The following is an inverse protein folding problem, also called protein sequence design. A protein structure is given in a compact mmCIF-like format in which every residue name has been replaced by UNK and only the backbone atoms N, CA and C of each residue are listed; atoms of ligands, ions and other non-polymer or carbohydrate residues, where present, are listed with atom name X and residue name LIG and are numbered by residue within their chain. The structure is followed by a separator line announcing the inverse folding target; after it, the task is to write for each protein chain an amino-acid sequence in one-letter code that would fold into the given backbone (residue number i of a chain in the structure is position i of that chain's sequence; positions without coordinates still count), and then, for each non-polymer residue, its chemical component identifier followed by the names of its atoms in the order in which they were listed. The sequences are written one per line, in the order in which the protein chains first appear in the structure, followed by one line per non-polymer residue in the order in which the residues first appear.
data_IF_129416334771
#
_entry.id   IF_129416334771
#
_cell.length_a   1.000
_cell.length_b   1.000
_cell.length_c   1.000
_cell.angle_alpha   90.00
_cell.angle_beta   90.00
_cell.angle_gamma   90.00
#
_symmetry.space_group_name_H-M   'P 1'
#
loop_
_entity.id
_entity.type
_entity.pdbx_description
1 polymer ?
#
# COMPACT_ATOMS: atom_id res chain seq x y z
N UNK A 1 -52.83 -90.02 38.46
CA UNK A 1 -53.39 -89.87 37.15
C UNK A 1 -54.02 -88.21 36.54
N UNK A 2 -53.29 -87.89 36.04
CA UNK A 2 -53.60 -86.18 35.16
C UNK A 2 -52.62 -86.00 34.22
N UNK A 3 -52.55 -86.69 32.91
CA UNK A 3 -52.03 -85.72 31.91
C UNK A 3 -52.28 -84.95 31.42
N UNK A 4 -51.34 -83.91 31.17
CA UNK A 4 -51.57 -83.07 30.05
C UNK A 4 -50.28 -82.59 29.49
N UNK A 5 -50.70 -82.28 28.34
CA UNK A 5 -49.88 -82.29 27.05
C UNK A 5 -48.91 -81.31 26.37
N UNK A 6 -47.78 -81.87 25.99
CA UNK A 6 -47.23 -80.93 24.77
C UNK A 6 -47.79 -80.02 24.27
N UNK A 7 -47.21 -79.23 24.05
CA UNK A 7 -47.69 -77.92 22.61
C UNK A 7 -46.26 -77.38 22.62
N UNK A 8 -45.28 -77.98 21.69
CA UNK A 8 -44.35 -77.06 21.65
C UNK A 8 -44.43 -76.24 20.12
N UNK A 9 -44.72 -74.80 20.44
CA UNK A 9 -44.42 -73.60 19.47
C UNK A 9 -43.20 -73.37 19.23
N UNK A 10 -43.06 -74.24 18.00
CA UNK A 10 -42.07 -73.86 16.29
C UNK A 10 -42.69 -72.33 16.78
N UNK A 11 -41.47 -71.27 17.13
CA UNK A 11 -41.94 -70.05 16.58
C UNK A 11 -40.27 -69.96 15.28
N UNK A 12 -40.71 -70.35 14.16
CA UNK A 12 -39.86 -69.99 12.95
C UNK A 12 -39.81 -68.53 12.53
N UNK A 13 -38.85 -67.60 12.44
CA UNK A 13 -38.86 -66.48 11.32
C UNK A 13 -38.58 -65.40 12.43
N UNK A 14 -37.76 -64.37 11.77
CA UNK A 14 -36.34 -64.05 10.78
C UNK A 14 -35.48 -63.64 11.67
N UNK A 15 -34.32 -63.77 11.39
CA UNK A 15 -33.25 -63.03 12.10
C UNK A 15 -32.95 -61.75 10.99
N UNK A 16 -33.27 -60.94 10.96
CA UNK A 16 -32.96 -59.82 10.61
C UNK A 16 -31.64 -59.13 10.48
N UNK A 17 -30.90 -59.79 9.29
CA UNK A 17 -29.70 -59.37 8.97
C UNK A 17 -29.36 -57.72 8.92
N UNK A 18 -29.46 -56.86 9.46
CA UNK A 18 -29.44 -55.61 9.40
C UNK A 18 -28.10 -54.89 8.35
N UNK A 19 -28.34 -55.25 7.26
CA UNK A 19 -27.28 -54.83 6.12
C UNK A 19 -27.30 -53.31 6.52
N UNK A 20 -26.01 -53.07 7.63
CA UNK A 20 -25.37 -52.08 7.58
C UNK A 20 -24.66 -52.05 6.27
N UNK A 21 -25.70 -51.44 5.09
CA UNK A 21 -24.63 -50.55 4.40
C UNK A 21 -23.47 -49.29 4.68
N UNK A 22 -22.60 -49.72 4.40
CA UNK A 22 -21.43 -48.95 4.75
C UNK A 22 -22.15 -47.76 3.25
N UNK A 23 -22.49 -47.18 3.19
CA UNK A 23 -22.43 -45.42 2.66
C UNK A 23 -20.98 -45.16 1.92
N UNK A 24 -21.37 -45.85 1.03
CA UNK A 24 -19.86 -45.56 0.07
C UNK A 24 -20.00 -44.05 0.33
N UNK A 25 -18.93 -43.83 0.83
CA UNK A 25 -18.64 -42.08 0.58
C UNK A 25 -18.30 -41.92 -1.25
N UNK A 26 -19.15 -41.82 -1.80
CA UNK A 26 -19.29 -41.36 -3.30
C UNK A 26 -18.59 -39.84 -3.33
N UNK A 27 -17.13 -40.13 -3.97
CA UNK A 27 -16.76 -39.17 -4.84
C UNK A 27 -17.33 -38.57 -5.65
N UNK A 28 -17.44 -37.28 -5.18
CA UNK A 28 -18.48 -36.40 -6.02
C UNK A 28 -17.92 -36.95 -7.31
N UNK A 29 -18.23 -36.74 -8.64
CA UNK A 29 -17.68 -37.00 -9.75
C UNK A 29 -17.23 -35.72 -10.10
N UNK A 30 -15.97 -36.06 -10.82
CA UNK A 30 -14.67 -34.93 -11.27
C UNK A 30 -15.67 -34.00 -11.47
N UNK A 31 -15.16 -32.74 -10.88
CA UNK A 31 -15.98 -31.24 -11.48
C UNK A 31 -15.58 -30.99 -12.76
N UNK A 32 -16.58 -30.25 -13.61
CA UNK A 32 -16.06 -30.32 -14.51
C UNK A 32 -15.31 -28.67 -14.34
N UNK A 33 -14.29 -28.22 -15.59
CA UNK A 33 -13.60 -26.66 -15.42
C UNK A 33 -15.05 -25.67 -15.29
N UNK A 34 -15.82 -26.04 -16.02
CA UNK A 34 -16.66 -24.61 -16.44
C UNK A 34 -17.64 -24.65 -14.93
N UNK A 35 -17.69 -25.75 -13.95
CA UNK A 35 -18.50 -25.74 -12.91
C UNK A 35 -18.07 -24.33 -11.50
N UNK A 36 -16.63 -24.05 -12.08
CA UNK A 36 -15.92 -22.58 -11.34
C UNK A 36 -15.47 -21.48 -12.26
N UNK A 37 -16.37 -21.40 -13.20
CA UNK A 37 -15.78 -20.59 -14.10
C UNK A 37 -16.67 -19.03 -13.94
N UNK A 38 -16.59 -18.23 -13.49
CA UNK A 38 -17.17 -16.75 -13.42
C UNK A 38 -16.75 -15.78 -14.48
N UNK A 39 -18.00 -15.41 -15.21
CA UNK A 39 -17.79 -14.14 -16.31
C UNK A 39 -17.98 -13.00 -15.74
N UNK A 40 -18.33 -12.74 -14.18
CA UNK A 40 -18.49 -11.56 -14.13
C UNK A 40 -18.28 -11.26 -12.69
N UNK A 41 -17.89 -9.98 -11.90
CA UNK A 41 -17.55 -8.76 -12.54
C UNK A 41 -16.71 -9.16 -13.63
N UNK A 42 -16.93 -8.33 -15.08
CA UNK A 42 -15.65 -7.98 -16.00
C UNK A 42 -14.59 -7.05 -15.56
N UNK A 43 -13.31 -7.38 -14.74
CA UNK A 43 -12.48 -6.28 -14.81
C UNK A 43 -12.19 -5.12 -16.08
N UNK A 44 -12.42 -3.98 -15.52
CA UNK A 44 -12.08 -2.58 -16.27
C UNK A 44 -11.01 -2.78 -17.32
N UNK A 45 -10.32 -2.83 -18.29
CA UNK A 45 -9.74 -2.04 -19.67
C UNK A 45 -8.82 -1.18 -19.25
N UNK A 46 -7.57 -1.37 -18.72
CA UNK A 46 -6.52 -0.34 -18.99
C UNK A 46 -5.54 -0.71 -19.87
N UNK A 47 -4.99 0.55 -20.80
CA UNK A 47 -3.83 0.39 -21.21
C UNK A 47 -2.51 0.76 -20.58
N UNK A 48 -1.74 -0.10 -20.17
CA UNK A 48 -0.53 0.47 -19.72
C UNK A 48 0.36 1.56 -20.59
N UNK A 49 1.23 2.02 -19.20
CA UNK A 49 1.74 3.45 -20.04
C UNK A 49 3.03 2.60 -20.56
N UNK A 50 3.78 3.46 -21.40
CA UNK A 50 4.85 3.31 -22.73
C UNK A 50 6.02 2.59 -22.03
N UNK A 51 6.42 2.74 -21.18
CA UNK A 51 7.12 2.30 -19.99
C UNK A 51 6.93 1.73 -18.58
N UNK A 52 7.26 0.90 -17.78
CA UNK A 52 6.93 0.06 -16.37
C UNK A 52 6.68 1.64 -15.64
N UNK A 53 7.48 2.73 -15.63
CA UNK A 53 7.20 3.74 -14.95
C UNK A 53 6.03 5.03 -15.33
N UNK A 54 5.85 4.75 -16.96
CA UNK A 54 5.08 5.41 -16.93
C UNK A 54 3.51 5.19 -16.97
N UNK A 55 2.45 6.50 -16.44
CA UNK A 55 1.10 6.20 -16.26
C UNK A 55 0.41 5.45 -17.01
N UNK A 56 -0.80 4.47 -16.13
CA UNK A 56 -1.42 3.93 -17.20
C UNK A 56 -2.68 4.86 -17.61
N UNK A 57 -3.79 4.33 -18.13
CA UNK A 57 -4.98 5.09 -19.01
C UNK A 57 -5.47 5.08 -17.83
N UNK A 58 -5.96 5.05 -16.69
CA UNK A 58 -6.46 5.25 -15.36
C UNK A 58 -5.87 6.14 -14.50
N UNK A 59 -4.40 6.45 -14.69
CA UNK A 59 -3.94 6.72 -14.04
C UNK A 59 -3.86 8.26 -13.83
N UNK A 60 -4.38 9.13 -12.59
CA UNK A 60 -4.03 10.74 -12.58
C UNK A 60 -2.69 10.91 -12.18
N UNK A 61 -2.43 11.98 -13.58
CA UNK A 61 -0.83 12.22 -13.31
C UNK A 61 -0.85 13.57 -12.88
N UNK A 62 -0.55 13.64 -11.39
CA UNK A 62 -0.16 14.71 -10.51
C UNK A 62 1.00 15.83 -11.29
N UNK A 63 1.87 15.48 -11.23
CA UNK A 63 3.28 15.88 -11.98
C UNK A 63 3.82 15.59 -13.44
N UNK A 64 3.38 16.30 -14.45
CA UNK A 64 4.41 15.66 -15.46
C UNK A 64 5.81 16.26 -16.08
N UNK A 65 5.71 17.29 -15.31
CA UNK A 65 7.05 18.42 -15.73
C UNK A 65 6.36 19.45 -16.10
N UNK A 66 5.26 19.77 -16.35
CA UNK A 66 4.94 21.15 -16.94
C UNK A 66 4.11 22.32 -15.88
N UNK A 67 3.28 21.88 -15.20
CA UNK A 67 2.88 22.93 -14.45
C UNK A 67 3.05 21.84 -12.19
N UNK A 68 2.88 23.00 -12.06
CA UNK A 68 2.06 22.67 -10.53
C UNK A 68 0.97 22.79 -9.81
N UNK A 69 0.01 22.87 -11.09
CA UNK A 69 -0.93 22.61 -11.25
C UNK A 69 -2.20 21.84 -10.28
N UNK A 70 -1.35 20.29 -10.12
CA UNK A 70 -1.91 19.13 -9.27
C UNK A 70 -2.06 19.73 -7.74
N UNK A 71 -0.78 20.51 -7.19
CA UNK A 71 -0.52 20.78 -6.21
C UNK A 71 -0.58 22.42 -5.39
N UNK A 72 -0.67 21.98 -3.76
CA UNK A 72 -1.09 23.57 -3.25
C UNK A 72 -0.24 23.69 -2.41
N UNK A 73 0.11 24.64 -1.29
CA UNK A 73 1.05 24.66 -0.77
C UNK A 73 0.06 23.83 0.90
N UNK A 74 0.67 23.18 1.39
CA UNK A 74 0.30 22.31 2.46
C UNK A 74 0.19 23.14 3.38
N UNK A 75 0.50 24.29 4.16
CA UNK A 75 0.43 25.54 4.89
C UNK A 75 -0.97 25.50 5.46
N UNK A 76 -1.71 25.37 4.05
CA UNK A 76 -3.07 26.06 4.07
C UNK A 76 -4.59 25.61 2.78
N UNK A 77 -4.08 24.88 2.32
CA UNK A 77 -4.38 23.59 1.35
C UNK A 77 -4.57 24.81 0.53
N UNK A 78 -4.71 26.05 0.27
CA UNK A 78 -5.43 26.58 -1.05
C UNK A 78 -4.75 27.59 -1.80
N UNK A 79 -3.53 28.52 -1.01
CA UNK A 79 -2.14 29.15 -1.60
C UNK A 79 -1.38 28.23 -2.49
N UNK A 80 -0.88 28.87 -3.68
CA UNK A 80 -0.17 28.03 -4.59
C UNK A 80 1.01 27.63 -4.36
N UNK A 81 1.70 26.44 -4.92
CA UNK A 81 2.82 25.59 -4.94
C UNK A 81 3.90 26.45 -4.77
N UNK A 82 4.96 26.81 -4.27
CA UNK A 82 6.10 27.69 -4.52
C UNK A 82 7.40 27.26 -4.49
N UNK A 83 7.21 25.75 -4.87
CA UNK A 83 8.46 25.12 -5.04
C UNK A 83 8.86 25.52 -7.02
N UNK A 84 9.80 25.48 -7.35
CA UNK A 84 10.48 25.46 -8.55
C UNK A 84 10.39 24.21 -9.54
N UNK A 85 10.28 24.51 -11.31
CA UNK A 85 10.35 23.67 -12.09
C UNK A 85 11.83 23.63 -12.96
N UNK A 86 12.62 23.22 -13.39
CA UNK A 86 14.04 22.81 -13.45
C UNK A 86 13.77 21.99 -14.22
N UNK A 87 14.21 21.89 -15.47
CA UNK A 87 13.97 21.20 -16.49
C UNK A 87 13.19 19.76 -17.14
N UNK A 88 11.59 20.12 -16.55
CA UNK A 88 10.48 19.24 -16.51
C UNK A 88 10.65 18.85 -14.87
N UNK A 89 11.44 18.70 -13.74
CA UNK A 89 11.76 18.28 -12.58
C UNK A 89 11.19 19.01 -11.75
N UNK A 90 10.41 18.55 -10.56
CA UNK A 90 10.19 19.28 -9.57
C UNK A 90 10.84 19.57 -8.37
N UNK A 91 11.62 20.70 -8.13
CA UNK A 91 12.63 21.26 -7.05
C UNK A 91 12.37 21.17 -5.89
N UNK A 92 12.01 21.03 -4.71
CA UNK A 92 12.02 21.48 -3.12
C UNK A 92 12.50 22.79 -3.04
N UNK A 93 11.64 24.25 -3.18
CA UNK A 93 12.00 25.04 -3.18
C UNK A 93 11.89 25.52 -1.68
N UNK A 94 13.32 25.76 -0.68
CA UNK A 94 13.62 25.63 0.83
C UNK A 94 13.08 26.38 1.46
N UNK A 95 12.38 26.62 2.36
CA UNK A 95 11.79 27.27 3.44
C UNK A 95 10.29 28.15 3.03
N UNK A 96 10.32 27.04 1.62
CA UNK A 96 8.68 27.02 1.22
C UNK A 96 7.48 26.87 1.74
N UNK A 97 8.41 25.44 2.51
CA UNK A 97 7.01 24.54 3.15
C UNK A 97 6.82 23.27 1.88
N UNK A 98 6.21 22.49 3.08
CA UNK A 98 5.34 21.46 2.01
C UNK A 98 4.57 21.76 1.18
N UNK A 99 4.38 21.04 0.19
CA UNK A 99 3.40 21.40 -0.99
C UNK A 99 2.29 19.62 -0.80
N UNK A 100 1.11 19.84 -1.55
CA UNK A 100 0.33 18.83 -0.91
C UNK A 100 -0.89 18.83 -2.21
N UNK A 101 -1.22 17.55 -2.79
CA UNK A 101 -2.07 17.49 -3.82
C UNK A 101 -3.48 18.29 -3.36
N UNK A 102 -4.03 18.95 -5.12
CA UNK A 102 -5.55 19.21 -4.82
C UNK A 102 -6.24 18.38 -4.17
N UNK A 103 -6.28 17.05 -4.86
CA UNK A 103 -7.03 16.01 -4.98
C UNK A 103 -6.57 15.17 -3.77
N UNK A 104 -7.83 14.41 -3.28
CA UNK A 104 -7.72 13.94 -2.19
C UNK A 104 -7.78 11.96 -2.83
N UNK A 105 -7.05 11.25 -1.59
CA UNK A 105 -7.08 9.50 -2.22
C UNK A 105 -6.74 8.70 -1.01
N UNK A 106 -7.52 7.62 -0.88
CA UNK A 106 -8.17 6.63 0.01
C UNK A 106 -6.62 5.78 -0.17
N UNK A 107 -7.45 4.78 -0.44
CA UNK A 107 -6.71 3.24 -1.25
C UNK A 107 -6.16 3.72 -2.70
N UNK A 108 -5.00 3.73 -3.34
CA UNK A 108 -4.23 3.84 -4.41
C UNK A 108 -3.06 3.12 -4.46
N UNK A 109 -2.56 3.20 -5.59
CA UNK A 109 -1.28 2.53 -6.28
C UNK A 109 -0.78 3.80 -7.06
N UNK A 110 0.55 4.26 -6.08
CA UNK A 110 1.24 5.58 -6.40
C UNK A 110 2.58 5.04 -7.51
N UNK A 111 3.04 5.92 -8.20
CA UNK A 111 4.19 6.48 -8.99
C UNK A 111 5.11 7.56 -8.56
N UNK A 112 6.19 7.34 -8.01
CA UNK A 112 7.29 8.41 -8.02
C UNK A 112 8.47 8.59 -8.36
N UNK A 113 9.42 9.41 -9.14
CA UNK A 113 10.51 9.17 -9.33
C UNK A 113 11.27 10.76 -8.50
N UNK A 114 12.09 10.23 -8.08
CA UNK A 114 12.83 11.20 -7.16
C UNK A 114 14.76 11.04 -7.03
N UNK A 115 15.40 12.19 -7.07
CA UNK A 115 16.47 12.53 -6.97
C UNK A 115 17.27 13.21 -5.95
N UNK A 116 18.03 12.71 -5.62
CA UNK A 116 19.20 13.34 -3.87
C UNK A 116 19.88 14.55 -4.95
N UNK A 117 20.42 15.36 -4.13
CA UNK A 117 20.88 16.73 -4.69
C UNK A 117 22.39 16.17 -4.88
N UNK A 118 23.03 16.45 -6.33
CA UNK A 118 24.14 15.91 -6.37
C UNK A 118 25.52 16.23 -5.26
N UNK A 119 25.21 17.83 -4.90
CA UNK A 119 25.86 18.45 -3.94
C UNK A 119 25.07 18.27 -2.39
N UNK A 120 26.57 17.04 -1.92
CA UNK A 120 26.45 16.78 -0.38
C UNK A 120 26.28 17.47 0.82
N UNK A 121 25.09 18.05 0.94
CA UNK A 121 25.04 18.66 2.30
C UNK A 121 24.34 17.92 3.61
N UNK A 122 25.27 18.41 4.76
CA UNK A 122 24.43 18.01 6.15
C UNK A 122 25.10 16.18 6.08
N UNK A 123 24.75 15.44 7.03
CA UNK A 123 24.90 14.11 7.48
C UNK A 123 23.01 13.35 7.96
N UNK A 124 23.23 12.07 8.07
CA UNK A 124 21.81 11.58 8.58
C UNK A 124 20.58 11.83 8.11
N UNK A 125 19.57 12.54 8.74
CA UNK A 125 18.32 13.12 8.48
C UNK A 125 18.44 14.69 7.74
N UNK A 126 19.85 15.16 8.00
CA UNK A 126 20.60 16.59 7.47
C UNK A 126 20.52 16.35 5.42
N UNK A 127 20.80 15.43 5.39
CA UNK A 127 21.53 15.02 3.72
C UNK A 127 20.24 14.54 2.72
N UNK A 128 19.60 15.41 2.04
CA UNK A 128 18.85 14.83 1.12
C UNK A 128 17.37 14.82 1.77
N UNK A 129 17.11 15.16 2.82
CA UNK A 129 15.76 14.51 3.13
C UNK A 129 14.69 15.31 2.87
N UNK A 130 13.78 14.52 1.94
CA UNK A 130 12.57 14.75 1.85
C UNK A 130 11.56 13.39 2.47
N UNK A 131 9.98 13.93 1.77
CA UNK A 131 9.35 12.60 2.54
C UNK A 131 7.77 12.32 1.19
N UNK A 132 7.21 11.32 1.11
CA UNK A 132 6.09 10.61 0.21
C UNK A 132 5.02 10.31 1.10
N UNK A 133 4.74 11.35 1.98
CA UNK A 133 3.22 11.24 2.65
C UNK A 133 1.88 10.88 2.06
N UNK A 134 1.26 9.21 2.22
CA UNK A 134 0.19 9.07 1.73
C UNK A 134 -0.68 9.20 2.31
N UNK A 135 -1.70 10.41 2.31
CA UNK A 135 -2.36 10.81 2.47
C UNK A 135 -2.41 11.56 3.92
N UNK A 136 -1.39 12.29 3.50
CA UNK A 136 -0.51 13.66 3.98
C UNK A 136 0.27 12.90 5.66
N UNK A 137 -0.31 11.61 5.96
CA UNK A 137 0.26 11.19 7.31
C UNK A 137 1.14 10.18 7.43
N UNK A 138 1.31 9.43 6.44
CA UNK A 138 1.97 8.22 6.74
C UNK A 138 3.45 8.21 5.31
N UNK A 139 4.43 8.74 5.70
CA UNK A 139 5.40 8.62 5.34
C UNK A 139 5.86 7.79 4.78
N UNK A 140 6.25 7.62 3.49
CA UNK A 140 7.24 6.95 2.75
C UNK A 140 8.34 7.64 2.88
N UNK A 141 9.72 7.31 3.41
CA UNK A 141 10.40 8.45 3.56
C UNK A 141 11.65 8.46 2.28
N UNK A 142 11.93 9.91 1.73
CA UNK A 142 13.18 9.76 0.95
C UNK A 142 14.00 10.82 1.80
N UNK A 143 15.37 10.39 1.64
CA UNK A 143 16.75 10.76 2.25
C UNK A 143 18.06 10.18 1.42
N UNK A 144 18.50 10.90 0.86
CA UNK A 144 20.18 10.22 0.46
C UNK A 144 20.76 9.37 1.71
N UNK A 145 20.67 8.04 1.63
CA UNK A 145 21.21 7.31 2.25
C UNK A 145 22.20 6.61 1.90
N UNK A 146 22.79 6.66 0.43
CA UNK A 146 23.87 6.26 0.13
C UNK A 146 25.11 6.57 0.00
N UNK A 147 25.67 5.12 0.79
CA UNK A 147 26.42 5.63 1.54
C UNK A 147 26.69 6.15 2.95
N UNK A 148 25.57 6.47 3.23
CA UNK A 148 25.23 7.42 4.65
C UNK A 148 24.69 6.87 5.70
N UNK A 149 25.18 7.07 7.08
CA UNK A 149 24.75 6.63 8.11
C UNK A 149 23.30 7.39 8.39
N UNK A 150 22.05 6.82 9.12
CA UNK A 150 21.13 7.60 10.11
C UNK A 150 20.48 5.78 10.54
N UNK A 151 19.94 6.71 11.48
CA UNK A 151 18.87 5.33 11.70
C UNK A 151 18.09 5.01 11.39
N UNK A 152 18.31 2.99 11.09
CA UNK A 152 17.96 2.31 9.72
C UNK A 152 16.18 2.47 9.53
N UNK A 153 15.01 2.38 10.54
CA UNK A 153 13.88 2.84 10.56
C UNK A 153 13.55 4.47 10.34
N UNK A 154 14.46 5.51 10.24
CA UNK A 154 14.41 6.68 9.14
C UNK A 154 15.27 7.08 8.04
N UNK A 155 15.50 5.86 7.13
CA UNK A 155 16.21 5.81 6.04
C UNK A 155 15.41 5.98 4.76
N UNK A 156 15.93 6.06 3.56
CA UNK A 156 15.09 5.80 2.46
C UNK A 156 14.53 4.62 2.20
N UNK A 157 13.02 4.78 1.62
CA UNK A 157 12.14 3.44 1.96
C UNK A 157 11.71 2.75 2.78
N UNK A 158 12.28 3.54 3.97
CA UNK A 158 11.14 3.44 5.53
C UNK A 158 9.89 3.70 5.73
N UNK A 159 8.74 3.46 6.46
CA UNK A 159 8.38 4.06 7.06
C UNK A 159 8.27 4.70 8.05
N UNK A 160 7.86 5.85 8.15
CA UNK A 160 8.97 6.56 8.91
C UNK A 160 8.94 6.75 10.33
N UNK A 161 9.88 6.05 10.99
CA UNK A 161 9.76 5.48 12.36
C UNK A 161 9.57 4.68 12.69
N UNK A 162 8.71 3.56 12.06
CA UNK A 162 7.43 2.27 12.15
C UNK A 162 8.40 1.36 11.85
N UNK A 163 8.67 1.11 10.50
CA UNK A 163 9.58 0.09 9.73
C UNK A 163 10.81 -0.04 9.06
N UNK A 164 11.83 -0.70 9.20
CA UNK A 164 13.33 -0.24 8.02
C UNK A 164 12.64 -0.85 7.00
N UNK A 165 13.40 -0.16 6.07
CA UNK A 165 13.13 -1.13 4.34
C UNK A 165 13.91 -2.33 4.45
N UNK A 166 13.66 -3.31 3.82
CA UNK A 166 13.91 -4.82 3.49
C UNK A 166 15.38 -4.79 3.06
N UNK A 167 15.76 -3.76 2.19
CA UNK A 167 17.15 -3.94 1.51
C UNK A 167 17.18 -2.31 1.28
N UNK A 168 18.48 -2.08 0.70
CA UNK A 168 18.91 -0.69 0.44
C UNK A 168 19.15 -0.55 -1.11
N UNK A 169 18.14 -0.12 -1.45
CA UNK A 169 18.22 -0.54 -3.49
C UNK A 169 18.30 1.21 -3.63
N UNK A 170 18.90 1.84 -3.26
CA UNK A 170 19.41 3.30 -3.73
C UNK A 170 20.34 3.53 -5.03
N UNK A 171 20.29 4.23 -5.69
CA UNK A 171 21.26 4.64 -6.90
C UNK A 171 21.97 6.56 -6.12
N UNK A 172 23.11 6.36 -6.77
CA UNK A 172 24.07 7.97 -6.36
C UNK A 172 23.20 8.81 -6.15
N UNK A 173 23.21 10.26 -5.61
CA UNK A 173 22.74 11.41 -6.16
C UNK A 173 23.30 11.45 -6.97
N UNK A 174 22.27 12.89 -7.47
CA UNK A 174 21.95 13.12 -8.34
C UNK A 174 21.42 11.96 -9.92
N UNK A 175 21.53 10.36 -9.53
CA UNK A 175 20.59 9.63 -10.03
C UNK A 175 19.14 9.03 -9.57
N UNK A 176 17.70 8.90 -10.58
CA UNK A 176 16.46 8.81 -10.15
C UNK A 176 16.17 7.34 -9.71
N UNK A 177 15.83 7.89 -8.73
CA UNK A 177 15.13 6.81 -7.90
C UNK A 177 13.53 6.76 -7.95
N UNK A 178 13.00 5.55 -7.90
CA UNK A 178 11.63 5.48 -8.18
C UNK A 178 11.39 4.91 -7.09
N UNK A 179 10.22 4.70 -6.52
CA UNK A 179 8.55 4.46 -5.87
C UNK A 179 7.78 3.85 -6.36
N UNK A 180 7.28 2.56 -6.95
CA UNK A 180 5.90 2.28 -6.38
C UNK A 180 5.31 1.54 -5.17
N UNK A 181 4.44 2.19 -5.23
CA UNK A 181 3.76 2.34 -3.73
C UNK A 181 2.05 1.63 -3.75
N UNK A 182 1.87 0.57 -3.13
CA UNK A 182 0.37 0.07 -3.04
C UNK A 182 0.13 0.16 -1.63
N UNK A 183 -1.04 1.31 -1.50
CA UNK A 183 -1.54 1.65 -0.16
C UNK A 183 -3.20 1.56 0.01
N UNK A 184 -3.20 0.74 0.82
CA UNK A 184 -4.61 0.99 1.65
C UNK A 184 -5.23 1.49 2.67
N UNK A 185 -5.79 2.35 2.91
CA UNK A 185 -6.05 2.99 3.98
C UNK A 185 -6.91 2.84 4.86
N UNK A 186 -6.67 2.93 6.35
CA UNK A 186 -7.53 3.25 7.30
C UNK A 186 -8.59 3.07 7.17
N UNK A 187 -9.51 2.05 7.80
CA UNK A 187 -10.88 1.97 8.31
C UNK A 187 -11.46 2.66 9.36
N UNK A 188 -12.19 3.27 10.11
CA UNK A 188 -12.52 3.58 11.26
C UNK A 188 -14.29 3.08 11.41
N UNK A 189 -14.74 2.65 12.37
CA UNK A 189 -15.98 2.98 12.61
C UNK A 189 -16.68 4.14 13.34
N UNK A 190 -17.62 4.72 13.43
CA UNK A 190 -18.23 5.70 13.73
C UNK A 190 -17.79 6.21 15.14
N UNK A 191 -17.38 5.38 15.99
CA UNK A 191 -16.57 5.81 17.43
C UNK A 191 -15.32 6.30 17.22
N UNK A 192 -14.73 6.12 16.06
CA UNK A 192 -13.78 6.37 15.16
C UNK A 192 -12.25 5.31 15.72
N UNK A 193 -12.73 4.51 16.42
CA UNK A 193 -12.11 3.27 16.88
C UNK A 193 -11.63 2.86 15.38
N UNK A 194 -10.49 2.22 14.70
CA UNK A 194 -9.84 1.78 13.92
C UNK A 194 -10.12 0.52 13.87
N UNK A 195 -10.82 -0.13 12.42
CA UNK A 195 -11.21 -1.47 12.36
C UNK A 195 -10.39 -2.01 11.47
N UNK A 196 -9.96 -1.14 10.68
CA UNK A 196 -8.51 -1.66 9.51
C UNK A 196 -7.73 -0.92 9.61
N UNK A 197 -6.39 -1.36 10.22
CA UNK A 197 -4.83 -0.33 9.82
C UNK A 197 -4.86 -0.31 8.20
N UNK A 198 -3.92 0.71 8.14
CA UNK A 198 -3.55 0.53 6.79
C UNK A 198 -2.55 -0.22 6.57
N UNK A 199 -2.40 -0.24 5.25
CA UNK A 199 -1.32 -1.47 4.46
C UNK A 199 -0.63 -0.65 3.91
N UNK A 200 0.67 -1.14 3.56
CA UNK A 200 1.62 -0.29 2.65
C UNK A 200 2.58 -1.56 2.09
N UNK A 201 2.57 -1.30 0.67
CA UNK A 201 3.92 -2.14 0.38
C UNK A 201 4.37 -1.01 -0.82
N UNK A 202 5.88 -1.22 -0.97
CA UNK A 202 6.84 -0.08 -1.34
C UNK A 202 8.30 -0.88 -2.19
N UNK A 203 7.88 -0.89 -3.29
CA UNK A 203 9.12 -1.20 -4.18
C UNK A 203 9.94 0.23 -4.47
N UNK A 204 11.58 -0.02 -4.19
CA UNK A 204 12.22 1.21 -4.77
C UNK A 204 13.66 0.77 -5.49
N UNK A 205 13.03 1.14 -6.88
CA UNK A 205 14.34 0.84 -7.97
C UNK A 205 13.21 -0.53 -8.22
N UNK A 206 12.51 -1.00 -7.94
CA UNK A 206 12.00 -2.57 -8.59
C UNK A 206 12.37 -3.47 -7.48
N UNK A 207 12.81 -3.32 -6.40
CA UNK A 207 13.44 -4.20 -5.61
C UNK A 207 12.15 -3.79 -4.30
N UNK A 208 11.80 -4.71 -3.84
CA UNK A 208 10.39 -4.88 -2.65
C UNK A 208 10.94 -4.34 -1.37
N UNK A 209 10.59 -3.10 -0.70
CA UNK A 209 11.52 -3.09 0.31
C UNK A 209 10.53 -2.23 1.34
N UNK A 210 8.80 -2.71 1.53
CA UNK A 210 7.96 -3.08 2.57
C UNK A 210 7.35 -3.74 1.76
N UNK A 211 6.89 -4.92 2.49
CA UNK A 211 5.97 -6.28 2.11
C UNK A 211 4.55 -6.29 3.06
N UNK A 212 3.67 -5.33 2.34
CA UNK A 212 2.56 -5.46 3.20
C UNK A 212 2.20 -5.09 4.39
N UNK A 213 2.99 -3.60 5.06
CA UNK A 213 3.35 -3.56 6.21
C UNK A 213 2.25 -3.15 6.77
N UNK A 214 1.66 -3.78 8.09
CA UNK A 214 0.72 -2.65 9.24
C UNK A 214 1.13 -1.71 9.55
N UNK A 215 0.24 -0.35 9.42
CA UNK A 215 0.80 0.75 10.12
C UNK A 215 -0.09 0.59 11.29
N UNK A 216 0.73 1.56 12.68
CA UNK A 216 0.64 1.55 13.88
C UNK A 216 -0.40 3.22 13.81
N UNK A 217 -0.35 3.96 13.06
CA UNK A 217 -0.98 4.88 13.15
C UNK A 217 0.01 5.99 11.99
N UNK A 218 -0.74 7.49 11.86
CA UNK A 218 0.08 8.21 11.14
C UNK A 218 1.85 8.02 11.46
N UNK A 219 2.64 9.08 11.03
CA UNK A 219 4.16 8.69 11.64
C UNK A 219 4.66 9.77 11.94
N UNK A 220 5.16 9.76 12.92
CA UNK A 220 5.48 10.32 14.02
C UNK A 220 6.77 10.51 14.33
N UNK A 221 7.44 12.29 14.64
CA UNK A 221 8.81 12.32 14.67
C UNK A 221 9.18 12.03 16.10
N UNK A 222 8.40 12.16 16.78
CA UNK A 222 8.59 11.94 18.45
C UNK A 222 7.26 11.64 18.88
N UNK A 223 6.96 10.45 19.62
CA UNK A 223 6.11 10.01 20.29
C UNK A 223 5.93 8.21 19.87
N UNK A 224 4.46 7.76 20.13
CA UNK A 224 4.08 6.36 19.65
C UNK A 224 3.51 6.34 18.39
N UNK A 225 3.16 6.14 17.43
CA UNK A 225 1.81 6.43 16.16
C UNK A 225 0.87 5.74 16.90
N UNK A 226 0.06 6.40 16.61
CA UNK A 226 -1.50 5.83 17.09
C UNK A 226 -2.39 6.79 16.68
N UNK A 227 -3.46 5.60 15.69
CA UNK A 227 -4.56 6.07 15.19
C UNK A 227 -5.54 7.08 15.96
N UNK A 228 -5.87 8.12 14.53
CA UNK A 228 -6.64 9.14 15.03
C UNK A 228 -7.62 8.96 13.99
N UNK A 229 -9.53 9.23 14.15
CA UNK A 229 -10.37 8.98 12.59
C UNK A 229 -10.04 10.14 12.11
N UNK A 230 -9.97 10.36 10.69
CA UNK A 230 -9.53 11.06 9.80
C UNK A 230 -10.49 10.82 8.59
N UNK A 231 -10.59 11.55 7.53
CA UNK A 231 -11.88 11.39 6.75
C UNK A 231 -10.80 9.89 5.50
N UNK A 232 -11.69 9.58 4.91
CA UNK A 232 -11.30 7.80 4.33
C UNK A 232 -10.48 8.38 3.25
N UNK A 233 -10.40 9.72 2.26
CA UNK A 233 -9.34 10.34 1.37
C UNK A 233 -8.74 11.81 2.03
N UNK A 234 -7.54 11.46 1.80
CA UNK A 234 -7.05 12.71 2.34
C UNK A 234 -5.29 12.93 1.04
N UNK A 235 -4.81 14.54 0.80
CA UNK A 235 -4.06 14.76 0.04
C UNK A 235 -2.72 14.36 0.02
N UNK A 236 -2.10 13.83 -1.08
CA UNK A 236 -0.87 13.19 -0.88
C UNK A 236 0.04 14.68 -0.47
N UNK A 237 1.11 14.30 -0.03
CA UNK A 237 1.78 15.62 0.87
C UNK A 237 3.10 15.46 0.44
N UNK A 238 4.04 16.53 -0.06
CA UNK A 238 5.48 16.28 -0.31
C UNK A 238 6.43 17.18 0.56
N UNK A 239 7.58 16.68 1.33
CA UNK A 239 7.68 17.43 2.46
C UNK A 239 9.13 18.41 1.72
N UNK A 240 9.17 19.74 2.46
CA UNK A 240 9.93 20.43 2.51
C UNK A 240 10.99 20.44 3.73
N UNK A 241 11.77 19.68 3.59
CA UNK A 241 12.80 19.52 4.72
C UNK A 241 14.34 20.35 4.99
N UNK A 242 14.24 21.07 3.67
CA UNK A 242 15.27 22.26 3.44
C UNK A 242 16.28 21.73 2.73
N UNK A 243 16.08 20.42 2.25
CA UNK A 243 16.96 19.65 0.96
C UNK A 243 16.34 20.14 -0.92
N UNK A 244 17.76 20.45 -1.36
CA UNK A 244 16.72 20.67 -2.99
C UNK A 244 16.49 19.36 -3.84
N UNK A 245 15.81 18.27 -3.39
CA UNK A 245 15.44 16.89 -3.97
C UNK A 245 14.54 17.29 -5.09
N UNK A 246 14.89 16.64 -6.15
CA UNK A 246 14.05 16.64 -7.63
C UNK A 246 12.61 15.59 -7.58
N UNK A 247 12.11 15.55 -7.76
CA UNK A 247 10.76 14.85 -8.14
C UNK A 247 10.72 14.81 -9.57
N UNK A 248 10.09 13.76 -10.39
CA UNK A 248 9.35 13.98 -11.77
C UNK A 248 8.14 12.97 -11.87
N UNK A 249 7.65 12.58 -12.86
CA UNK A 249 6.47 11.66 -13.08
C UNK A 249 5.98 10.95 -11.73
N UNK A 250 5.13 11.86 -11.25
CA UNK A 250 4.57 11.45 -9.99
C UNK A 250 2.72 11.19 -10.70
N UNK A 251 2.29 9.94 -10.37
CA UNK A 251 0.90 9.28 -10.41
C UNK A 251 0.41 8.66 -9.68
N UNK A 252 -1.08 8.31 -9.49
CA UNK A 252 -2.02 7.65 -8.99
C UNK A 252 -3.07 7.34 -9.29
N UNK A 253 -3.18 5.95 -8.84
CA UNK A 253 -4.70 5.20 -9.53
C UNK A 253 -4.96 4.97 -8.30
N UNK A 254 -6.83 5.38 -8.32
CA UNK A 254 -7.49 4.37 -7.03
C UNK A 254 -7.59 3.40 -7.15
N UNK A 255 -7.80 2.33 -5.90
CA UNK A 255 -7.80 1.25 -5.81
C UNK A 255 -9.18 0.42 -5.36
#
# INVERSE_FOLDING_TARGET
MKKTSLTLALTLSAFSISFLACAQEKTPPPMRPEATEFYTPVPPRVTPGAHNTAPPSDAIVLFDGTSLNGFVSAKDGTSPAEWTIENGELVVTRGKGDIQSKLAFGDAQYHVEWSAPTEIVGEGQGRGNSGFFLMGLYEVQVLDSYESKTYTNGQAGSIYKQFAPLAMALRPPGEWNYYDIIFKAPRFNKDGIVTSPATVTVLMNGVLVQNHVTLKGPTEYIGIPNYKAHPEELPLKLQDHGNPVRFRNIWVRKL
#
